data_IF_890535684994
#
_entry.id   IF_890535684994
#
_cell.length_a   1.000
_cell.length_b   1.000
_cell.length_c   1.000
_cell.angle_alpha   90.00
_cell.angle_beta   90.00
_cell.angle_gamma   90.00
#
_symmetry.space_group_name_H-M   'P 1'
#
loop_
_entity.id
_entity.type
_entity.pdbx_description
1 polymer ?
#
# COMPACT_ATOMS: atom_id res chain seq x y z
N UNK A 1 -18.36 -15.64 30.06
CA UNK A 1 -16.56 -16.75 30.29
C UNK A 1 -16.52 -16.79 28.35
N UNK A 2 -17.35 -16.50 27.22
CA UNK A 2 -17.24 -17.08 26.03
C UNK A 2 -17.39 -16.08 24.80
N UNK A 3 -17.93 -14.50 25.75
CA UNK A 3 -17.81 -13.75 24.21
C UNK A 3 -16.76 -12.28 24.31
N UNK A 4 -15.91 -12.46 25.43
CA UNK A 4 -14.62 -11.66 25.58
C UNK A 4 -13.56 -11.69 24.52
N UNK A 5 -13.00 -13.05 24.16
CA UNK A 5 -11.87 -13.55 23.91
C UNK A 5 -11.79 -13.44 22.19
N UNK A 6 -12.91 -13.35 21.54
CA UNK A 6 -13.45 -13.36 20.18
C UNK A 6 -13.29 -11.25 19.39
N UNK A 7 -13.78 -10.50 20.08
CA UNK A 7 -13.74 -9.27 19.66
C UNK A 7 -12.30 -8.72 20.05
N UNK A 8 -11.43 -9.11 21.52
CA UNK A 8 -10.57 -8.90 21.66
C UNK A 8 -9.31 -9.58 20.45
N UNK A 9 -9.55 -10.85 20.01
CA UNK A 9 -8.83 -11.75 18.76
C UNK A 9 -9.13 -10.57 17.69
N UNK A 10 -10.70 -9.93 17.12
CA UNK A 10 -10.53 -9.53 15.61
C UNK A 10 -9.63 -8.11 16.01
N UNK A 11 -9.44 -7.41 17.31
CA UNK A 11 -9.34 -6.38 17.20
C UNK A 11 -7.67 -6.35 16.90
N UNK A 12 -6.88 -7.29 17.81
CA UNK A 12 -5.83 -7.66 17.68
C UNK A 12 -4.99 -7.84 16.53
N UNK A 13 -6.18 -8.76 15.45
CA UNK A 13 -5.65 -9.06 13.76
C UNK A 13 -5.74 -7.50 13.37
N UNK A 14 -6.32 -6.48 13.37
CA UNK A 14 -6.29 -5.18 12.68
C UNK A 14 -4.84 -4.13 13.13
N UNK A 15 -4.52 -4.18 14.66
CA UNK A 15 -3.87 -2.91 15.34
C UNK A 15 -2.66 -3.89 15.20
N UNK A 16 -2.35 -5.03 15.81
CA UNK A 16 -0.82 -5.54 15.34
C UNK A 16 -0.48 -5.19 14.02
N UNK A 17 -0.57 -5.55 13.24
CA UNK A 17 0.11 -5.61 11.91
C UNK A 17 0.68 -4.11 12.11
N UNK A 18 -0.16 -3.06 12.29
CA UNK A 18 0.10 -1.59 12.17
C UNK A 18 1.19 -1.63 13.44
N UNK A 19 0.73 -1.86 14.85
CA UNK A 19 1.85 -1.21 15.41
C UNK A 19 3.18 -2.33 15.28
N UNK A 20 3.50 -3.30 14.64
CA UNK A 20 4.77 -4.29 13.88
C UNK A 20 5.68 -3.33 13.14
N UNK A 21 4.59 -2.73 12.08
CA UNK A 21 5.14 -1.97 11.53
C UNK A 21 5.90 -0.60 11.65
N UNK A 22 5.02 0.04 13.03
CA UNK A 22 5.83 1.06 13.69
C UNK A 22 6.90 0.48 14.30
N UNK A 23 7.43 -0.21 14.97
CA UNK A 23 8.43 -0.51 15.59
C UNK A 23 9.59 -1.28 14.29
N UNK A 24 8.99 -1.88 13.08
CA UNK A 24 9.84 -1.94 12.11
C UNK A 24 10.76 -0.97 11.76
N UNK A 25 10.01 0.37 11.18
CA UNK A 25 10.58 2.03 11.08
C UNK A 25 11.15 2.30 12.05
N UNK A 26 11.16 2.14 13.22
CA UNK A 26 11.92 2.38 14.23
C UNK A 26 13.48 2.04 14.63
N UNK A 27 13.17 0.66 13.82
CA UNK A 27 14.63 0.00 13.83
C UNK A 27 14.71 -0.89 15.23
N UNK A 28 13.40 -1.18 15.30
CA UNK A 28 13.34 -1.88 16.54
C UNK A 28 12.72 -3.53 15.84
N UNK A 29 13.32 -4.00 15.02
CA UNK A 29 13.11 -5.50 14.14
C UNK A 29 14.27 -6.13 13.54
N UNK A 30 14.60 -6.99 13.46
CA UNK A 30 15.54 -7.78 12.34
C UNK A 30 15.39 -7.52 11.02
N UNK A 31 14.18 -7.78 10.69
CA UNK A 31 14.19 -7.38 9.21
C UNK A 31 12.47 -6.07 9.32
N UNK A 32 12.94 -5.33 8.95
CA UNK A 32 11.93 -4.07 8.69
C UNK A 32 10.80 -4.33 7.59
N UNK A 33 11.16 -5.01 6.68
CA UNK A 33 10.12 -5.46 5.62
C UNK A 33 9.57 -6.41 5.64
N UNK A 34 9.52 -7.39 6.92
CA UNK A 34 8.52 -8.41 7.63
C UNK A 34 7.95 -8.06 8.53
N UNK A 35 6.75 -8.15 8.91
CA UNK A 35 5.67 -8.22 10.02
C UNK A 35 5.52 -9.39 11.19
N UNK A 36 7.79 -9.35 11.57
CA UNK A 36 7.78 -10.13 12.63
C UNK A 36 8.28 -9.80 13.93
N UNK A 37 8.02 -9.89 14.86
CA UNK A 37 8.82 -9.31 15.94
C UNK A 37 8.19 -9.50 17.31
N UNK A 38 8.13 -8.35 18.42
CA UNK A 38 7.87 -8.09 20.08
C UNK A 38 5.96 -8.51 19.82
N UNK A 39 5.33 -7.78 18.99
CA UNK A 39 4.01 -7.77 18.68
C UNK A 39 3.29 -9.08 18.06
N UNK A 40 3.68 -9.39 16.69
CA UNK A 40 3.44 -10.33 15.86
C UNK A 40 4.27 -11.35 15.17
N UNK A 41 3.62 -12.05 14.50
CA UNK A 41 4.52 -12.82 13.39
C UNK A 41 3.52 -13.13 12.29
N UNK A 42 4.54 -12.62 11.35
CA UNK A 42 3.22 -12.13 10.12
C UNK A 42 3.04 -13.49 9.49
N UNK A 43 3.68 -15.33 9.32
CA UNK A 43 3.44 -16.25 9.33
C UNK A 43 2.29 -16.64 9.99
N UNK A 44 2.30 -16.68 11.23
CA UNK A 44 1.32 -17.50 11.96
C UNK A 44 0.03 -16.80 11.83
N UNK A 45 0.14 -15.40 11.87
CA UNK A 45 -1.20 -14.50 11.11
C UNK A 45 -2.10 -14.83 10.13
N UNK A 46 -0.77 -14.66 9.03
CA UNK A 46 -1.52 -15.09 7.69
C UNK A 46 -2.45 -16.80 7.73
N UNK A 47 -1.51 -17.34 8.62
CA UNK A 47 -2.09 -18.74 8.15
C UNK A 47 -3.60 -18.97 8.77
N UNK A 48 -3.06 -18.51 10.50
CA UNK A 48 -5.08 -18.27 10.66
C UNK A 48 -5.96 -17.66 10.19
N UNK A 49 -5.48 -17.02 9.52
CA UNK A 49 -6.22 -15.24 8.18
C UNK A 49 -6.78 -16.70 7.45
N UNK A 50 -5.66 -17.49 6.90
CA UNK A 50 -6.15 -18.60 5.77
C UNK A 50 -7.22 -19.43 6.07
N UNK A 51 -6.99 -20.10 7.53
CA UNK A 51 -7.41 -21.35 8.09
C UNK A 51 -8.85 -21.20 8.22
N UNK A 52 -8.90 -19.59 8.27
CA UNK A 52 -10.22 -19.17 9.00
C UNK A 52 -11.12 -18.22 8.25
N UNK A 53 -10.30 -18.19 6.80
CA UNK A 53 -11.24 -17.72 5.58
C UNK A 53 -11.11 -16.15 5.88
N UNK A 54 -10.42 -15.15 6.85
CA UNK A 54 -10.60 -14.03 6.80
C UNK A 54 -9.42 -13.25 5.99
N UNK A 55 -10.47 -12.58 4.53
CA UNK A 55 -10.01 -11.93 4.22
C UNK A 55 -9.38 -10.58 4.37
N UNK A 56 -10.09 -9.82 5.29
CA UNK A 56 -9.77 -8.61 5.45
C UNK A 56 -8.46 -7.93 6.17
N UNK A 57 -8.34 -8.85 7.17
CA UNK A 57 -6.78 -8.85 7.79
C UNK A 57 -5.89 -9.63 6.81
N UNK A 58 -5.75 -10.58 5.92
CA UNK A 58 -5.03 -10.58 4.51
C UNK A 58 -4.98 -9.84 3.92
N UNK A 59 -5.74 -9.00 3.52
CA UNK A 59 -5.42 -7.64 2.73
C UNK A 59 -4.39 -6.37 3.39
N UNK A 60 -5.07 -6.28 4.84
CA UNK A 60 -4.25 -5.37 5.70
C UNK A 60 -2.81 -5.79 5.67
N UNK A 61 -2.44 -7.33 5.95
CA UNK A 61 -1.18 -7.33 6.40
C UNK A 61 -0.33 -7.49 4.58
N UNK A 62 -0.75 -8.04 3.66
CA UNK A 62 -0.28 -7.81 2.72
C UNK A 62 -0.15 -6.64 1.96
N UNK A 63 -0.90 -5.20 2.54
CA UNK A 63 -0.61 -3.69 1.78
C UNK A 63 0.12 -3.02 2.47
N UNK A 64 0.40 -3.52 4.05
CA UNK A 64 1.35 -2.96 5.09
C UNK A 64 2.69 -3.54 4.83
N UNK A 65 2.68 -4.82 4.05
CA UNK A 65 4.36 -5.88 4.02
C UNK A 65 4.96 -5.11 2.23
N UNK A 66 3.56 -4.86 1.37
CA UNK A 66 3.84 -3.76 0.49
C UNK A 66 4.57 -2.86 0.56
N UNK A 67 4.05 -1.65 1.61
CA UNK A 67 4.45 -0.52 1.70
C UNK A 67 5.82 -0.51 2.46
N UNK A 68 5.65 -0.87 3.17
CA UNK A 68 7.19 -1.79 4.19
C UNK A 68 8.68 -2.22 2.97
N UNK A 69 8.50 -2.66 2.33
CA UNK A 69 8.58 -3.05 1.38
C UNK A 69 9.29 -2.16 0.02
N UNK A 70 8.48 -1.43 0.04
CA UNK A 70 8.32 -0.06 -0.86
C UNK A 70 9.49 0.78 -0.17
N UNK A 71 9.36 1.17 0.81
CA UNK A 71 9.76 2.12 1.60
C UNK A 71 11.54 2.15 1.76
N UNK A 72 11.95 0.29 1.46
CA UNK A 72 13.08 -0.15 1.76
C UNK A 72 13.68 -0.28 0.26
N UNK A 73 13.23 0.10 -0.56
CA UNK A 73 13.66 -0.31 -2.11
C UNK A 73 13.28 -1.82 -2.47
N UNK A 74 12.75 -2.69 -1.76
CA UNK A 74 12.89 -4.06 -2.28
C UNK A 74 11.56 -4.11 -3.17
N UNK A 75 11.41 -3.61 -4.60
CA UNK A 75 10.15 -4.25 -4.87
C UNK A 75 9.74 -5.59 -5.58
N UNK A 76 10.98 -6.12 -5.19
CA UNK A 76 10.38 -8.01 -5.95
C UNK A 76 9.86 -8.10 -4.93
N UNK A 77 9.63 -7.28 -3.54
CA UNK A 77 9.05 -8.06 -2.32
C UNK A 77 7.73 -7.52 -2.27
N UNK A 78 7.52 -5.91 -2.61
CA UNK A 78 6.59 -5.54 -2.67
C UNK A 78 5.53 -5.57 -4.04
N UNK A 79 5.77 -5.98 -4.98
CA UNK A 79 4.98 -6.46 -6.43
C UNK A 79 4.54 -7.75 -5.41
N UNK A 80 5.20 -8.72 -5.54
CA UNK A 80 5.17 -9.96 -4.54
C UNK A 80 3.66 -10.05 -3.39
N UNK A 81 3.87 -9.07 -2.92
CA UNK A 81 2.43 -8.98 -2.17
C UNK A 81 1.57 -7.91 -2.39
N UNK A 82 1.09 -7.42 -3.34
CA UNK A 82 0.23 -7.11 -4.27
C UNK A 82 -0.32 -7.99 -5.55
N UNK A 83 0.92 -9.27 -5.77
CA UNK A 83 0.16 -10.17 -6.49
C UNK A 83 -0.67 -11.28 -5.43
N UNK A 84 -0.03 -11.47 -4.11
CA UNK A 84 -1.01 -12.32 -3.21
C UNK A 84 -2.36 -11.83 -2.45
N UNK A 85 -2.38 -10.26 -2.63
CA UNK A 85 -3.98 -9.34 -2.61
C UNK A 85 -4.60 -9.45 -3.74
N UNK A 86 -4.34 -9.13 -4.86
CA UNK A 86 -5.18 -9.84 -5.75
C UNK A 86 -5.85 -10.68 -5.91
N UNK A 87 -5.84 -11.67 -5.54
CA UNK A 87 -6.72 -13.06 -5.13
C UNK A 87 -7.97 -12.40 -3.92
N UNK A 88 -7.65 -11.53 -3.53
CA UNK A 88 -9.13 -11.33 -2.89
C UNK A 88 -9.87 -9.95 -3.25
N UNK A 89 -11.12 -10.41 -2.37
CA UNK A 89 -11.95 -8.73 -3.30
C UNK A 89 -12.20 -8.07 -2.51
N UNK A 90 -11.40 -6.59 -3.24
CA UNK A 90 -11.20 -5.67 -3.04
C UNK A 90 -12.65 -4.59 -2.66
N UNK A 91 -13.51 -5.79 -2.59
CA UNK A 91 -15.41 -4.95 -2.65
C UNK A 91 -15.61 -4.79 -0.81
N UNK A 92 -14.81 -3.79 -0.31
CA UNK A 92 -15.06 -3.08 0.76
C UNK A 92 -15.40 -1.36 0.39
N UNK A 93 -16.38 -1.08 1.14
CA UNK A 93 -16.87 0.42 0.86
C UNK A 93 -15.61 1.22 0.99
N UNK A 94 -15.77 2.31 0.73
CA UNK A 94 -14.41 3.79 0.06
C UNK A 94 -14.10 3.67 1.52
N UNK A 95 -12.83 3.38 2.25
CA UNK A 95 -12.09 3.26 3.41
C UNK A 95 -10.95 4.29 3.05
N UNK A 96 -10.45 4.42 4.26
CA UNK A 96 -8.92 4.98 4.16
C UNK A 96 -8.05 4.04 3.57
N UNK A 97 -8.00 2.89 4.07
CA UNK A 97 -7.14 1.47 3.62
C UNK A 97 -6.98 1.42 2.25
N UNK A 98 -8.34 1.60 0.97
CA UNK A 98 -8.52 1.73 -0.36
C UNK A 98 -7.18 2.60 -0.66
N UNK A 99 -7.67 3.96 -0.48
CA UNK A 99 -6.77 4.67 -1.37
C UNK A 99 -5.32 4.64 -0.96
N UNK A 100 -4.92 4.28 0.26
CA UNK A 100 -3.41 3.68 0.96
C UNK A 100 -3.30 2.61 -0.45
N UNK A 101 -4.29 1.51 -0.61
CA UNK A 101 -3.81 0.75 -1.38
C UNK A 101 -3.46 0.94 -2.80
N UNK A 102 -4.66 1.88 -2.96
CA UNK A 102 -4.52 2.66 -4.70
C UNK A 102 -3.08 3.52 -4.87
N UNK A 103 -2.98 4.13 -4.05
CA UNK A 103 -1.38 4.79 -3.97
C UNK A 103 -0.25 4.04 -4.36
N UNK A 104 -0.13 3.21 -3.22
CA UNK A 104 1.10 2.61 -3.07
C UNK A 104 1.31 1.52 -4.18
N UNK A 105 0.28 0.90 -4.70
CA UNK A 105 0.52 -0.01 -5.79
C UNK A 105 0.80 0.41 -6.67
N UNK A 106 0.04 1.77 -7.22
CA UNK A 106 0.64 2.93 -8.48
C UNK A 106 2.12 3.29 -7.84
N UNK A 107 2.71 3.25 -7.03
CA UNK A 107 3.87 3.73 -6.69
C UNK A 107 5.00 2.67 -7.05
N UNK A 108 4.54 1.24 -6.43
CA UNK A 108 5.55 -0.07 -6.46
C UNK A 108 5.14 -0.65 -8.05
N UNK A 109 3.87 -0.37 -8.51
CA UNK A 109 3.91 -0.52 -10.76
C UNK A 109 5.26 0.30 -10.91
N UNK A 110 5.29 1.78 -10.75
CA UNK A 110 5.78 2.69 -11.96
C UNK A 110 7.25 2.11 -11.38
N UNK A 111 7.81 2.14 -10.01
CA UNK A 111 9.12 1.68 -9.72
C UNK A 111 9.82 0.51 -10.24
N UNK A 112 8.68 -0.87 -10.47
CA UNK A 112 9.07 -2.16 -11.00
C UNK A 112 9.15 -1.83 -12.56
N UNK A 113 7.86 -1.20 -13.42
CA UNK A 113 8.53 -0.44 -14.86
C UNK A 113 9.69 0.31 -14.66
N UNK A 114 10.58 0.44 -14.43
CA UNK A 114 11.49 1.44 -14.21
C UNK A 114 12.54 0.16 -14.34
N UNK A 115 12.44 -0.59 -13.65
CA UNK A 115 13.36 -1.89 -14.00
C UNK A 115 13.15 -3.01 -15.01
N UNK A 116 12.01 -2.90 -15.22
CA UNK A 116 11.00 -4.45 -16.15
C UNK A 116 10.00 -3.57 -16.48
N UNK A 117 10.30 -3.29 -17.55
CA UNK A 117 9.08 -3.15 -18.70
C UNK A 117 7.98 -4.24 -19.23
N UNK A 118 6.71 -4.01 -17.62
CA UNK A 118 5.85 -5.36 -18.73
C UNK A 118 4.26 -4.62 -18.54
N UNK A 119 3.78 -5.02 -19.59
CA UNK A 119 2.25 -4.50 -19.40
C UNK A 119 1.54 -5.08 -18.24
N UNK A 120 1.58 -5.92 -17.52
CA UNK A 120 1.02 -6.11 -16.20
C UNK A 120 1.33 -4.74 -14.99
N UNK A 121 2.53 -4.66 -15.41
CA UNK A 121 2.63 -3.14 -13.97
C UNK A 121 2.58 -1.94 -14.11
N UNK A 122 2.21 -1.78 -15.99
CA UNK A 122 1.74 -0.54 -16.49
C UNK A 122 0.38 -0.59 -16.14
N UNK A 123 -0.48 -1.67 -16.62
CA UNK A 123 -1.75 -1.40 -15.86
C UNK A 123 -2.21 -1.49 -14.55
N UNK A 124 -1.39 -1.80 -13.82
CA UNK A 124 -1.79 -1.89 -12.33
C UNK A 124 -1.52 -0.04 -11.88
N UNK A 125 -0.78 0.76 -12.48
CA UNK A 125 0.19 1.67 -12.57
C UNK A 125 -1.35 2.75 -13.14
N UNK A 126 -2.21 2.49 -14.74
CA UNK A 126 -2.70 3.03 -14.97
C UNK A 126 -4.10 3.15 -14.03
N UNK A 127 -4.52 1.85 -13.68
CA UNK A 127 -5.50 1.64 -12.70
C UNK A 127 -5.75 2.42 -11.26
N UNK A 128 -4.49 2.32 -10.76
CA UNK A 128 -4.12 3.78 -9.89
C UNK A 128 -4.38 4.71 -9.84
N UNK A 129 -3.96 4.97 -11.02
CA UNK A 129 -4.23 6.52 -11.18
C UNK A 129 -5.21 7.15 -11.37
N UNK A 130 -6.26 6.05 -11.87
CA UNK A 130 -8.12 6.22 -12.63
C UNK A 130 -8.57 6.33 -10.92
N UNK A 131 -8.15 5.58 -10.01
CA UNK A 131 -8.57 5.56 -8.63
C UNK A 131 -8.51 6.65 -7.62
N UNK A 132 -6.85 6.89 -8.02
CA UNK A 132 -6.45 8.37 -7.27
C UNK A 132 -6.79 9.58 -7.50
N UNK A 133 -7.40 9.85 -9.29
CA UNK A 133 -8.09 10.73 -9.91
C UNK A 133 -9.59 10.86 -9.53
N UNK A 134 -10.23 10.04 -9.12
CA UNK A 134 -11.25 9.84 -8.12
C UNK A 134 -11.34 10.55 -6.97
N UNK A 135 -10.73 9.82 -6.25
CA UNK A 135 -10.47 10.38 -4.75
C UNK A 135 -9.84 11.63 -4.51
N UNK A 136 -9.34 12.35 -5.50
CA UNK A 136 -8.93 13.77 -5.46
C UNK A 136 -9.87 14.57 -6.22
N UNK A 137 -10.61 14.36 -7.04
CA UNK A 137 -12.36 14.75 -7.45
C UNK A 137 -13.06 14.58 -6.10
N UNK A 138 -13.09 14.30 -5.06
CA UNK A 138 -14.28 13.99 -3.99
C UNK A 138 -13.52 15.17 -3.07
N UNK A 139 -12.31 14.73 -2.63
CA UNK A 139 -11.75 15.26 -1.92
C UNK A 139 -9.56 16.07 -1.80
N UNK A 140 -10.40 17.02 -2.50
CA UNK A 140 -8.19 17.43 -2.97
C UNK A 140 -7.19 17.17 -1.85
N UNK A 141 -7.81 17.92 -1.21
CA UNK A 141 -6.78 18.42 0.45
C UNK A 141 -6.24 17.02 0.50
N UNK A 142 -6.79 15.96 0.73
CA UNK A 142 -6.45 14.48 0.77
C UNK A 142 -5.96 13.75 0.09
N UNK A 143 -6.47 14.13 -1.25
CA UNK A 143 -5.75 12.93 -2.18
C UNK A 143 -4.93 13.82 -3.47
N UNK A 144 -5.09 14.88 -3.68
CA UNK A 144 -4.53 15.72 -4.67
C UNK A 144 -2.97 15.73 -5.11
N UNK A 145 -2.52 15.60 -3.73
CA UNK A 145 -1.08 15.43 -3.81
C UNK A 145 -0.48 13.74 -4.31
N UNK A 146 -1.01 13.21 -3.49
CA UNK A 146 -0.78 11.81 -3.94
C UNK A 146 -1.16 11.40 -5.36
N UNK A 147 -2.24 11.87 -6.38
CA UNK A 147 -2.78 11.95 -7.58
C UNK A 147 -1.48 12.21 -8.53
N UNK A 148 -0.99 13.45 -8.35
CA UNK A 148 0.11 14.23 -8.97
C UNK A 148 1.06 13.68 -9.22
N UNK A 149 1.59 13.07 -7.47
CA UNK A 149 2.71 12.31 -7.39
C UNK A 149 2.66 11.06 -8.44
N UNK A 150 2.22 10.38 -8.52
CA UNK A 150 1.90 9.16 -9.62
C UNK A 150 1.56 9.73 -10.55
N UNK A 151 1.40 10.84 -11.33
CA UNK A 151 1.38 11.38 -12.84
C UNK A 151 2.69 12.07 -12.95
N UNK A 152 3.47 12.38 -11.91
CA UNK A 152 4.65 12.52 -12.06
C UNK A 152 5.59 11.94 -12.58
N UNK A 153 5.65 10.32 -11.53
CA UNK A 153 6.27 9.09 -11.64
C UNK A 153 6.26 8.26 -13.26
N UNK A 154 5.21 8.57 -13.38
CA UNK A 154 4.37 7.92 -14.87
C UNK A 154 4.99 9.01 -16.30
N UNK A 155 4.89 10.34 -15.79
CA UNK A 155 5.55 11.19 -16.98
C UNK A 155 7.10 10.97 -16.92
N UNK A 156 7.56 10.64 -16.26
CA UNK A 156 8.79 10.30 -16.14
C UNK A 156 9.71 9.18 -16.43
N UNK A 157 8.54 8.24 -16.09
CA UNK A 157 8.87 6.79 -16.55
C UNK A 157 8.59 6.79 -18.38
N UNK A 158 7.98 8.10 -18.78
CA UNK A 158 7.68 7.58 -20.21
C UNK A 158 8.37 9.00 -20.97
N UNK A 159 9.73 9.34 -20.26
CA UNK A 159 10.52 10.39 -20.46
C UNK A 159 9.95 11.74 -20.71
N UNK A 160 9.01 11.87 -20.41
CA UNK A 160 8.45 13.21 -20.86
C UNK A 160 8.75 14.50 -19.32
N UNK A 161 9.82 14.23 -18.96
CA UNK A 161 10.63 15.40 -17.86
C UNK A 161 10.30 16.74 -17.86
N UNK A 162 10.10 17.47 -18.76
CA UNK A 162 9.16 18.40 -18.19
C UNK A 162 7.56 18.39 -17.70
N UNK A 163 7.05 17.75 -18.06
CA UNK A 163 5.50 17.23 -17.66
C UNK A 163 5.51 16.66 -15.80
N UNK A 164 6.67 15.55 -15.87
CA UNK A 164 7.14 15.06 -14.52
C UNK A 164 7.33 16.39 -13.59
N UNK A 165 8.31 16.92 -14.06
CA UNK A 165 8.97 18.29 -12.94
C UNK A 165 7.76 19.40 -12.68
N UNK A 166 6.76 19.85 -13.88
CA UNK A 166 5.70 20.24 -13.01
C UNK A 166 4.78 19.68 -12.46
N UNK A 167 4.23 18.25 -12.62
CA UNK A 167 3.08 17.89 -11.47
C UNK A 167 4.20 17.22 -10.21
N UNK A 168 5.51 16.87 -10.05
CA UNK A 168 6.57 17.08 -9.08
C UNK A 168 6.30 18.46 -8.22
N UNK A 169 6.08 19.92 -8.90
CA UNK A 169 6.37 20.70 -8.32
C UNK A 169 4.55 21.24 -7.58
N UNK A 170 3.39 20.69 -8.49
CA UNK A 170 1.88 20.73 -8.13
C UNK A 170 1.91 19.69 -6.95
N UNK A 171 2.75 18.38 -6.82
CA UNK A 171 2.35 17.70 -5.77
C UNK A 171 2.87 18.17 -4.49
N UNK A 172 4.27 18.72 -4.40
CA UNK A 172 4.93 19.21 -3.61
C UNK A 172 3.64 20.58 -2.95
N UNK A 173 3.82 21.42 -3.53
CA UNK A 173 2.61 22.53 -3.24
C UNK A 173 1.38 22.50 -2.43
N UNK A 174 0.98 21.38 -3.46
CA UNK A 174 -0.47 20.54 -2.50
C UNK A 174 -0.45 19.93 -1.26
N UNK A 175 0.67 19.37 -1.23
CA UNK A 175 1.14 18.70 -0.12
C UNK A 175 1.03 19.51 0.79
N UNK A 176 1.65 20.77 1.11
CA UNK A 176 2.05 21.87 2.18
C UNK A 176 1.02 22.32 1.89
N UNK A 177 -0.19 22.35 1.29
CA UNK A 177 -1.28 22.95 1.90
C UNK A 177 -2.64 22.38 2.48
N UNK A 178 -1.93 21.01 2.77
CA UNK A 178 -2.72 20.22 3.78
C UNK A 178 -2.32 20.29 5.50
#
# INVERSE_FOLDING_TARGET
KVFSDLKHRLFLQHISPVWQATLNLMGHSENPEQLTGEVMSQEKMINDCLEHKQERPLIEIYHICSWLAYLFGNYELASRMIEKREQFNLSMGPCFLLSNIWFFDGMVALAVCHTIKTDKWMGVAQKSLVQMEKCASVCPLNYKHRFLLLQAELAFLLEENENAEVSYNDAIKTADEN
#
